data_IF_334572161674
#
_entry.id   IF_334572161674
#
_cell.length_a   1.000
_cell.length_b   1.000
_cell.length_c   1.000
_cell.angle_alpha   90.00
_cell.angle_beta   90.00
_cell.angle_gamma   90.00
#
_symmetry.space_group_name_H-M   'P 1'
#
loop_
_entity.id
_entity.type
_entity.pdbx_description
1 polymer ?
#
# COMPACT_ATOMS: atom_id res chain seq x y z
N UNK A 1 -13.31 -6.94 -29.31
CA UNK A 1 -13.85 -7.43 -27.89
C UNK A 1 -13.04 -6.53 -27.12
N UNK A 2 -11.47 -6.05 -27.22
CA UNK A 2 -10.79 -5.74 -26.21
C UNK A 2 -11.00 -3.90 -26.48
N UNK A 3 -11.74 -3.15 -26.82
CA UNK A 3 -11.74 -2.00 -26.58
C UNK A 3 -12.81 -1.63 -25.68
N UNK A 4 -13.69 -2.42 -25.05
CA UNK A 4 -15.03 -2.29 -23.86
C UNK A 4 -14.41 -2.93 -22.69
N UNK A 5 -13.04 -3.14 -22.43
CA UNK A 5 -12.82 -3.31 -20.98
C UNK A 5 -11.71 -2.05 -20.45
N UNK A 6 -12.09 -1.27 -19.73
CA UNK A 6 -11.67 -0.01 -18.83
C UNK A 6 -11.04 1.44 -19.32
N UNK A 7 -12.49 1.77 -19.51
CA UNK A 7 -12.22 3.39 -19.52
C UNK A 7 -11.47 3.48 -17.97
N UNK A 8 -10.74 3.34 -17.27
CA UNK A 8 -9.99 3.60 -16.12
C UNK A 8 -10.23 5.21 -16.00
N UNK A 9 -11.49 5.31 -15.10
CA UNK A 9 -11.44 6.78 -14.34
C UNK A 9 -10.20 7.31 -13.76
N UNK A 10 -9.61 8.13 -14.45
CA UNK A 10 -7.70 8.86 -14.07
C UNK A 10 -8.30 8.63 -11.81
N UNK A 11 -7.05 7.29 -11.42
CA UNK A 11 -7.49 7.38 -10.33
C UNK A 11 -6.18 8.26 -9.59
N UNK A 12 -6.74 9.28 -8.92
CA UNK A 12 -5.63 9.80 -8.31
C UNK A 12 -4.73 9.14 -7.48
N UNK A 13 -3.54 9.42 -7.54
CA UNK A 13 -2.44 8.52 -6.57
C UNK A 13 -1.69 9.85 -6.33
N UNK A 14 -1.67 9.72 -4.88
CA UNK A 14 -0.63 10.56 -3.67
C UNK A 14 0.82 9.56 -3.60
N UNK A 15 1.76 10.69 -3.94
CA UNK A 15 3.10 10.23 -3.91
C UNK A 15 4.17 11.20 -2.80
N UNK A 16 3.74 12.42 -2.50
CA UNK A 16 4.10 13.94 -1.94
C UNK A 16 4.44 13.24 -0.65
N UNK A 17 4.42 12.47 0.04
CA UNK A 17 4.72 11.71 1.38
C UNK A 17 6.71 11.71 1.41
N UNK A 18 7.94 12.16 1.69
CA UNK A 18 9.11 11.70 1.17
C UNK A 18 9.51 10.74 2.42
N UNK A 19 10.00 9.86 1.94
CA UNK A 19 11.23 9.16 2.94
C UNK A 19 12.04 9.41 3.92
N UNK A 20 12.79 8.76 4.66
CA UNK A 20 13.90 8.91 5.06
C UNK A 20 15.36 8.57 3.71
N UNK A 21 14.98 7.43 3.12
CA UNK A 21 15.94 7.16 2.47
C UNK A 21 15.57 8.31 0.69
N UNK A 22 14.63 8.91 0.82
CA UNK A 22 14.95 10.25 -0.34
C UNK A 22 15.17 11.16 0.26
N UNK A 23 15.06 11.71 1.62
CA UNK A 23 15.13 13.14 1.78
C UNK A 23 16.41 12.79 3.26
N UNK A 24 16.80 12.30 3.71
CA UNK A 24 17.54 12.14 4.94
C UNK A 24 16.70 12.18 6.12
N UNK A 25 17.22 12.32 7.68
CA UNK A 25 16.04 12.48 8.69
C UNK A 25 16.71 13.53 9.10
N UNK A 26 15.77 14.35 9.88
CA UNK A 26 16.45 15.29 11.23
C UNK A 26 17.05 16.32 10.81
N UNK A 27 18.25 16.69 11.39
CA UNK A 27 19.31 17.52 11.06
C UNK A 27 20.04 17.15 9.97
N UNK A 28 20.19 15.79 9.83
CA UNK A 28 20.62 15.55 8.20
C UNK A 28 19.63 15.61 7.11
N UNK A 29 18.49 15.40 7.08
CA UNK A 29 17.98 15.99 5.40
C UNK A 29 18.35 16.91 4.88
N UNK A 30 18.68 16.89 3.65
CA UNK A 30 19.45 17.44 2.66
C UNK A 30 18.51 18.35 1.73
N UNK A 31 18.68 19.57 2.08
CA UNK A 31 17.53 20.48 1.23
C UNK A 31 17.50 20.55 -0.31
N UNK A 32 18.59 19.92 -0.90
CA UNK A 32 18.38 19.76 -2.47
C UNK A 32 17.74 18.33 -2.77
N UNK A 33 17.98 17.40 -1.81
CA UNK A 33 17.12 15.92 -1.94
C UNK A 33 15.24 16.45 -2.10
N UNK A 34 15.45 17.19 -0.69
CA UNK A 34 14.20 17.95 -0.63
C UNK A 34 13.28 18.48 -1.65
N UNK A 35 13.79 19.32 -2.62
CA UNK A 35 13.93 20.08 -3.50
C UNK A 35 13.43 19.15 -4.70
N UNK A 36 14.46 18.36 -5.04
CA UNK A 36 14.16 16.61 -5.38
C UNK A 36 13.34 16.48 -5.56
N UNK A 37 13.32 15.89 -3.99
CA UNK A 37 11.54 14.96 -4.39
C UNK A 37 10.35 15.73 -4.33
N UNK A 38 10.11 17.20 -4.43
CA UNK A 38 9.31 18.02 -4.62
C UNK A 38 8.57 18.21 -5.90
N UNK A 39 9.91 18.34 -6.62
CA UNK A 39 9.88 18.82 -7.93
C UNK A 39 9.27 17.11 -8.60
N UNK A 40 9.50 16.56 -8.12
CA UNK A 40 8.75 14.88 -8.80
C UNK A 40 7.90 14.58 -8.71
N UNK A 41 7.63 14.39 -7.02
CA UNK A 41 6.68 13.65 -6.52
C UNK A 41 5.48 14.95 -5.59
N UNK A 42 6.12 16.29 -5.54
CA UNK A 42 4.99 17.23 -4.94
C UNK A 42 4.07 17.56 -5.30
N UNK A 43 2.64 17.09 -4.78
CA UNK A 43 1.02 17.71 -5.27
C UNK A 43 1.01 19.21 -5.74
N UNK A 44 0.29 19.16 -6.81
CA UNK A 44 0.00 20.55 -7.54
C UNK A 44 -0.53 21.21 -6.35
N UNK A 45 -0.02 22.45 -5.94
CA UNK A 45 -0.93 23.30 -5.25
C UNK A 45 -1.72 23.62 -6.14
N UNK A 46 -3.39 23.43 -5.07
CA UNK A 46 -4.42 23.91 -6.20
C UNK A 46 -4.84 25.52 -5.04
N UNK A 47 -4.27 26.01 -4.46
CA UNK A 47 -4.52 27.15 -3.54
C UNK A 47 -3.54 28.68 -4.56
N UNK A 48 -3.16 28.70 -5.23
CA UNK A 48 -2.14 29.67 -5.92
C UNK A 48 -3.49 30.32 -7.32
N UNK A 49 -4.01 31.20 -6.79
CA UNK A 49 -5.08 31.50 -7.81
C UNK A 49 -4.39 31.85 -9.04
N UNK A 50 -4.73 31.11 -10.18
CA UNK A 50 -4.22 31.17 -11.72
C UNK A 50 -4.56 32.49 -12.11
N UNK A 51 -3.41 33.70 -11.61
CA UNK A 51 -3.70 34.99 -12.07
C UNK A 51 -2.69 35.90 -13.18
N UNK A 52 -1.86 34.65 -14.11
CA UNK A 52 -1.20 35.11 -14.97
C UNK A 52 -1.06 34.02 -16.12
N UNK A 53 -1.15 34.44 -17.24
CA UNK A 53 -0.77 33.34 -18.78
C UNK A 53 0.51 32.27 -18.51
N UNK A 54 0.65 32.01 -17.52
CA UNK A 54 1.65 31.27 -17.53
C UNK A 54 1.84 30.12 -15.79
N UNK A 55 0.70 28.54 -15.92
CA UNK A 55 0.51 28.10 -14.56
C UNK A 55 2.20 27.46 -13.97
N UNK A 56 2.73 28.50 -13.45
CA UNK A 56 3.68 27.96 -12.70
C UNK A 56 3.26 26.97 -11.51
N UNK A 57 2.45 25.86 -11.43
CA UNK A 57 2.08 25.09 -10.53
C UNK A 57 3.23 24.60 -9.66
N UNK A 58 3.24 25.60 -8.56
CA UNK A 58 3.99 25.17 -7.52
C UNK A 58 3.90 23.49 -6.69
N UNK A 59 4.37 22.68 -6.87
CA UNK A 59 4.32 21.52 -6.16
C UNK A 59 5.05 21.73 -4.76
N UNK A 60 4.16 20.87 -3.78
CA UNK A 60 4.18 20.90 -2.85
C UNK A 60 4.20 19.43 -2.24
N UNK A 61 4.91 18.91 -1.08
CA UNK A 61 4.88 17.84 -0.14
C UNK A 61 3.37 17.78 0.52
N UNK A 62 3.88 19.06 1.70
CA UNK A 62 2.67 18.63 2.66
C UNK A 62 1.25 19.40 2.29
N UNK A 63 0.02 18.71 2.09
CA UNK A 63 -1.25 18.95 1.28
C UNK A 63 -1.85 18.80 2.17
N UNK A 64 -3.36 19.68 2.05
CA UNK A 64 -4.75 18.74 2.81
C UNK A 64 -5.47 18.22 1.25
N UNK A 65 -5.61 17.09 0.82
CA UNK A 65 -6.88 17.06 -0.14
C UNK A 65 -8.19 16.21 0.62
N UNK A 66 -9.07 17.20 0.64
CA UNK A 66 -10.16 16.80 0.80
C UNK A 66 -11.53 15.72 0.05
N UNK A 67 -11.71 14.66 0.19
CA UNK A 67 -12.37 13.35 -0.87
C UNK A 67 -13.48 13.34 0.41
N UNK A 68 -14.77 12.80 -0.16
CA UNK A 68 -15.99 13.12 0.40
C UNK A 68 -15.65 14.13 1.46
N UNK A 69 -16.70 13.65 2.70
CA UNK A 69 -16.47 14.08 4.09
C UNK A 69 -15.61 13.89 4.83
N UNK A 70 -14.13 13.87 4.26
CA UNK A 70 -13.06 13.32 5.10
C UNK A 70 -12.03 14.56 4.51
N UNK A 71 -10.80 14.97 5.11
CA UNK A 71 -9.52 15.88 4.63
C UNK A 71 -8.28 14.78 4.86
N UNK A 72 -7.92 14.35 3.45
CA UNK A 72 -6.44 13.03 3.79
C UNK A 72 -5.15 14.93 4.17
N UNK A 73 -4.73 14.31 5.04
CA UNK A 73 -3.50 15.12 5.46
C UNK A 73 -2.03 14.43 5.51
N UNK A 74 -1.28 14.97 4.32
CA UNK A 74 0.16 14.27 4.11
C UNK A 74 1.19 15.74 4.72
N UNK A 75 1.81 14.79 5.63
CA UNK A 75 2.73 15.68 6.30
C UNK A 75 4.33 15.49 6.10
N UNK A 76 5.20 15.82 5.90
CA UNK A 76 6.46 15.63 6.08
C UNK A 76 6.96 15.91 7.83
N UNK A 77 7.15 14.73 8.33
CA UNK A 77 7.53 14.86 9.65
C UNK A 77 8.73 14.69 9.42
N UNK A 78 9.55 14.30 8.53
CA UNK A 78 10.87 14.01 8.51
C UNK A 78 11.71 14.88 8.69
N UNK A 79 11.39 16.19 7.68
CA UNK A 79 11.73 17.94 7.96
C UNK A 79 11.24 18.79 8.69
N UNK A 80 10.23 18.10 8.92
CA UNK A 80 9.37 18.75 10.69
C UNK A 80 10.59 18.19 11.79
N UNK A 81 11.40 17.32 11.71
CA UNK A 81 12.47 16.91 12.93
C UNK A 81 13.70 17.52 12.69
N UNK A 82 13.78 18.45 11.76
CA UNK A 82 14.77 19.00 11.29
C UNK A 82 14.95 20.38 12.41
N UNK A 83 15.97 20.73 12.89
CA UNK A 83 16.33 21.89 13.82
C UNK A 83 16.98 22.66 13.47
N UNK A 84 17.70 23.05 12.94
CA UNK A 84 18.83 23.79 12.43
C UNK A 84 18.41 24.46 11.03
N UNK A 85 17.63 23.98 9.86
CA UNK A 85 17.84 24.70 8.67
C UNK A 85 15.96 25.11 8.70
N UNK A 86 15.79 26.24 8.94
CA UNK A 86 14.33 26.98 8.98
C UNK A 86 12.97 26.54 7.39
N UNK A 87 14.66 26.47 6.13
CA UNK A 87 14.02 26.36 4.91
C UNK A 87 13.37 24.87 4.84
N UNK A 88 14.44 23.96 5.85
CA UNK A 88 13.40 22.51 5.90
C UNK A 88 12.20 22.32 6.63
N UNK A 89 12.18 22.80 8.30
CA UNK A 89 11.61 22.66 8.95
C UNK A 89 10.97 23.51 8.92
N UNK A 90 10.33 24.68 8.01
CA UNK A 90 10.16 25.65 8.26
C UNK A 90 8.31 25.42 7.17
N UNK A 91 8.48 25.15 6.11
CA UNK A 91 7.79 24.49 5.31
C UNK A 91 6.58 23.80 5.78
N UNK A 92 6.33 22.58 6.72
CA UNK A 92 5.60 21.95 7.04
C UNK A 92 5.22 22.29 8.42
N UNK A 93 6.08 23.14 9.15
CA UNK A 93 5.86 23.90 10.25
C UNK A 93 4.07 24.97 9.81
N UNK A 94 4.84 25.61 8.52
CA UNK A 94 3.47 26.58 8.22
C UNK A 94 2.23 26.20 7.66
N UNK A 95 2.53 24.84 7.16
CA UNK A 95 1.10 24.15 6.91
C UNK A 95 0.31 23.78 8.28
N UNK A 96 1.22 22.74 9.20
CA UNK A 96 0.83 22.23 10.39
C UNK A 96 0.20 23.93 11.11
N UNK A 97 0.39 25.00 11.08
CA UNK A 97 -0.16 25.96 11.43
C UNK A 97 -1.34 26.68 10.97
N UNK A 98 -1.27 26.52 9.67
CA UNK A 98 -2.59 26.83 8.90
C UNK A 98 -3.81 26.17 9.14
N UNK A 99 -3.52 24.34 9.63
CA UNK A 99 -4.54 23.58 10.04
C UNK A 99 -4.98 23.98 11.23
N UNK A 100 -3.97 24.26 12.05
CA UNK A 100 -4.40 24.71 13.37
C UNK A 100 -5.21 25.98 13.73
N UNK A 101 -4.90 26.79 12.67
CA UNK A 101 -6.17 28.20 12.50
C UNK A 101 -7.54 28.00 11.91
N UNK A 102 -7.62 26.80 11.29
CA UNK A 102 -8.43 26.22 10.41
C UNK A 102 -9.69 25.67 11.41
N UNK A 103 -11.00 26.17 11.35
CA UNK A 103 -11.89 24.93 11.87
C UNK A 103 -12.17 24.03 11.27
N UNK A 104 -11.81 23.02 12.07
CA UNK A 104 -12.09 20.89 11.55
C UNK A 104 -13.41 20.95 11.56
N UNK A 105 -14.00 20.95 10.16
CA UNK A 105 -15.30 19.88 10.01
C UNK A 105 -14.91 18.82 9.76
N UNK A 106 -14.09 18.34 9.08
CA UNK A 106 -13.87 16.59 8.69
C UNK A 106 -13.22 16.29 9.56
N UNK A 107 -13.48 14.89 10.06
CA UNK A 107 -12.50 13.76 9.80
C UNK A 107 -10.95 14.14 9.18
N UNK A 108 -9.79 13.92 10.27
CA UNK A 108 -8.44 14.02 9.63
C UNK A 108 -8.29 12.36 9.25
N UNK A 109 -7.64 12.39 8.40
CA UNK A 109 -6.93 10.98 8.10
C UNK A 109 -5.37 11.74 7.94
N UNK A 110 -4.58 11.30 8.22
CA UNK A 110 -3.05 11.53 8.22
C UNK A 110 -2.03 10.89 7.31
N UNK A 111 -1.23 10.84 6.70
CA UNK A 111 -0.18 10.02 6.20
C UNK A 111 1.10 11.00 6.22
N UNK A 112 2.03 10.37 7.34
CA UNK A 112 3.57 10.33 7.14
C UNK A 112 4.44 9.12 6.95
N UNK A 113 5.93 9.41 7.09
CA UNK A 113 6.43 8.48 6.16
C UNK A 113 6.73 7.75 7.92
N UNK A 114 7.74 8.16 8.93
CA UNK A 114 8.22 8.27 10.47
C UNK A 114 6.77 8.17 11.37
N UNK A 115 6.51 7.29 12.11
CA UNK A 115 5.28 7.01 12.96
C UNK A 115 5.45 7.75 13.54
N UNK A 116 4.45 8.45 14.57
CA UNK A 116 4.47 8.65 16.08
C UNK A 116 4.98 8.09 17.17
N UNK A 117 5.73 9.07 18.09
CA UNK A 117 5.67 8.37 19.50
C UNK A 117 5.40 7.60 19.80
N UNK A 118 5.33 6.45 20.70
CA UNK A 118 4.46 5.80 21.37
C UNK A 118 5.28 4.83 22.81
N UNK A 119 4.37 4.82 23.61
CA UNK A 119 4.79 4.45 25.48
C UNK A 119 4.43 2.88 24.88
N UNK A 120 5.66 2.00 24.62
CA UNK A 120 5.64 0.51 23.66
C UNK A 120 5.03 -0.34 25.21
N UNK A 121 5.21 -0.21 26.37
CA UNK A 121 4.43 -0.51 27.65
C UNK A 121 2.88 -0.28 27.70
N UNK A 122 2.48 0.56 27.10
CA UNK A 122 0.99 0.54 27.33
C UNK A 122 0.18 0.48 25.88
N UNK A 123 1.25 0.43 24.76
CA UNK A 123 0.31 0.46 23.73
C UNK A 123 0.85 -0.58 22.62
N UNK A 124 0.97 -2.03 22.80
CA UNK A 124 1.60 -3.00 22.17
C UNK A 124 1.08 -3.20 20.59
N UNK A 125 1.77 -3.26 19.94
CA UNK A 125 1.33 -3.62 18.53
C UNK A 125 0.40 -4.99 18.40
N UNK A 126 -0.62 -4.56 17.79
CA UNK A 126 -2.00 -5.88 16.49
C UNK A 126 -1.34 -7.09 16.52
N UNK A 127 -1.95 -8.37 17.01
CA UNK A 127 -1.30 -9.67 16.51
C UNK A 127 -1.48 -10.11 15.10
N UNK A 128 -1.16 -8.83 14.26
CA UNK A 128 -0.72 -9.23 13.00
C UNK A 128 0.60 -8.61 12.56
N UNK A 129 1.62 -7.99 13.83
CA UNK A 129 2.92 -7.63 13.40
C UNK A 129 3.55 -9.02 13.49
N UNK A 130 4.39 -9.44 12.30
CA UNK A 130 5.56 -10.40 12.30
C UNK A 130 6.54 -10.83 13.06
N UNK A 131 7.35 -9.68 13.81
CA UNK A 131 8.15 -10.06 14.64
C UNK A 131 9.04 -8.35 15.29
N UNK A 132 9.46 -8.47 16.19
CA UNK A 132 9.93 -6.99 16.88
C UNK A 132 9.56 -6.45 17.61
N UNK A 133 8.47 -7.30 18.30
CA UNK A 133 8.13 -6.93 19.80
C UNK A 133 8.46 -6.97 20.82
N UNK A 134 8.35 -5.76 22.02
CA UNK A 134 7.78 -4.60 22.31
C UNK A 134 8.45 -3.96 20.81
N UNK A 135 7.39 -2.87 19.89
CA UNK A 135 8.12 -1.96 18.83
C UNK A 135 9.10 -1.41 19.32
N UNK A 136 9.68 -1.15 17.66
CA UNK A 136 11.60 -0.61 18.73
C UNK A 136 11.36 1.14 18.34
N UNK A 137 12.01 1.57 19.77
CA UNK A 137 12.22 2.84 19.64
C UNK A 137 13.56 2.98 19.59
N UNK A 138 14.48 3.27 18.61
CA UNK A 138 15.80 3.34 18.08
C UNK A 138 15.84 4.44 17.33
N UNK A 139 17.23 4.67 17.52
CA UNK A 139 17.49 5.98 16.63
C UNK A 139 18.99 5.53 16.00
N UNK A 140 19.16 5.85 14.98
CA UNK A 140 21.10 5.70 14.02
C UNK A 140 20.72 6.55 12.95
N UNK A 141 22.06 6.64 12.06
CA UNK A 141 22.39 7.13 11.80
C UNK A 141 21.35 7.55 9.93
N UNK A 142 20.67 9.00 10.18
CA UNK A 142 19.53 9.14 9.41
C UNK A 142 18.24 8.59 9.39
N UNK A 143 18.25 7.80 10.47
CA UNK A 143 17.16 7.08 11.08
C UNK A 143 16.74 6.96 12.49
N UNK A 144 15.09 7.01 12.76
CA UNK A 144 14.44 6.84 14.29
C UNK A 144 13.26 6.45 13.41
N UNK A 145 13.04 5.33 14.49
CA UNK A 145 11.99 4.23 14.44
C UNK A 145 10.25 5.24 14.83
N UNK A 146 10.19 6.42 15.66
CA UNK A 146 9.15 6.91 15.54
C UNK A 146 9.58 8.27 15.69
N UNK A 147 9.20 9.94 15.45
CA UNK A 147 9.44 10.80 15.48
C UNK A 147 9.55 11.21 16.92
N UNK A 148 10.40 12.19 17.65
CA UNK A 148 10.52 12.96 18.94
C UNK A 148 8.94 13.07 19.79
N UNK A 149 9.06 12.64 20.83
CA UNK A 149 7.62 12.44 21.78
C UNK A 149 7.42 14.20 21.56
N UNK A 150 7.81 14.81 21.61
CA UNK A 150 7.39 16.57 21.63
C UNK A 150 6.85 16.68 20.83
N UNK A 151 7.45 16.80 19.20
CA UNK A 151 6.70 17.12 17.99
C UNK A 151 5.83 16.10 18.09
N UNK A 152 5.81 14.91 18.10
CA UNK A 152 4.10 13.88 18.25
C UNK A 152 3.05 14.50 18.64
N UNK A 153 3.08 14.85 20.07
CA UNK A 153 2.78 15.78 20.74
C UNK A 153 1.68 16.78 20.46
N UNK A 154 3.33 17.64 19.78
CA UNK A 154 2.78 18.85 18.48
C UNK A 154 1.80 18.78 17.57
N UNK A 155 2.25 17.98 16.98
CA UNK A 155 1.70 17.80 15.78
C UNK A 155 -0.07 17.39 15.39
N UNK A 156 -0.21 15.81 16.96
CA UNK A 156 -1.53 15.34 16.86
C UNK A 156 -2.33 16.75 17.80
N UNK A 157 -2.14 17.50 18.69
CA UNK A 157 -2.83 18.71 19.02
C UNK A 157 -3.02 19.53 18.25
N UNK A 158 -2.37 19.82 17.02
CA UNK A 158 -2.53 21.19 15.77
C UNK A 158 -3.64 20.33 15.00
N UNK A 159 -3.04 18.68 14.05
CA UNK A 159 -4.19 18.89 13.65
C UNK A 159 -5.06 17.46 13.50
N UNK A 160 -5.01 17.02 15.37
CA UNK A 160 -5.99 16.29 15.61
C UNK A 160 -7.02 15.17 14.69
N UNK A 161 -5.61 13.98 13.85
CA UNK A 161 -6.43 13.26 13.52
C UNK A 161 -7.26 12.22 14.08
N UNK A 162 -8.15 11.24 13.44
CA UNK A 162 -8.59 10.10 13.46
C UNK A 162 -7.79 8.83 13.78
N UNK A 163 -7.09 8.99 12.47
CA UNK A 163 -6.40 7.53 12.38
C UNK A 163 -4.71 8.49 11.79
N UNK A 164 -3.36 7.91 11.75
CA UNK A 164 -2.26 7.56 11.17
C UNK A 164 -2.38 7.09 10.46
N UNK A 165 -1.60 6.68 9.47
CA UNK A 165 -0.93 5.85 8.61
C UNK A 165 0.65 6.32 8.43
N UNK A 166 1.68 5.54 8.91
CA UNK A 166 2.70 5.42 8.54
C UNK A 166 3.74 4.56 8.15
N UNK A 167 4.89 4.52 7.59
CA UNK A 167 5.78 3.49 6.72
C UNK A 167 6.42 3.52 8.10
N UNK A 168 8.16 3.46 7.30
CA UNK A 168 9.63 3.06 7.66
C UNK A 168 9.57 2.17 8.78
N UNK A 169 8.88 1.81 10.06
CA UNK A 169 8.45 0.19 9.84
C UNK A 169 8.08 -0.73 9.42
N UNK A 170 8.85 -1.97 8.53
CA UNK A 170 8.08 -2.61 7.26
C UNK A 170 7.30 -3.60 8.09
N UNK A 171 6.94 -3.83 9.11
CA UNK A 171 5.98 -4.57 9.85
C UNK A 171 4.60 -3.45 10.33
N UNK A 172 3.35 -4.25 10.06
CA UNK A 172 2.24 -3.80 10.36
C UNK A 172 2.51 -3.79 12.53
N UNK A 173 2.07 -2.94 12.39
CA UNK A 173 1.56 -2.48 13.77
C UNK A 173 0.48 -1.46 14.05
N UNK A 174 -0.40 -2.22 14.55
CA UNK A 174 -1.81 -0.82 15.11
C UNK A 174 -1.30 -0.66 16.49
N UNK A 175 -1.68 0.55 16.57
CA UNK A 175 -1.15 1.27 18.49
C UNK A 175 -2.11 2.50 18.80
N UNK A 176 -2.83 2.64 19.82
CA UNK A 176 -3.59 3.74 20.22
C UNK A 176 -2.58 4.72 21.20
N UNK A 177 -2.38 5.88 20.37
CA UNK A 177 -1.66 6.45 21.13
C UNK A 177 -2.57 7.86 21.66
N UNK A 178 -2.62 7.94 23.01
CA UNK A 178 -2.89 9.16 24.07
C UNK A 178 -2.40 10.32 23.62
N UNK A 179 -2.90 11.72 23.37
CA UNK A 179 -2.46 12.77 22.99
C UNK A 179 -3.57 14.07 24.00
N UNK A 180 -2.94 14.93 24.32
CA UNK A 180 -3.68 16.42 25.13
C UNK A 180 -3.91 17.00 23.93
N UNK A 181 -5.27 17.79 23.67
CA UNK A 181 -5.36 18.79 22.74
C UNK A 181 -4.66 20.48 23.96
N UNK A 182 -4.21 21.23 22.90
CA UNK A 182 -3.76 22.40 23.23
C UNK A 182 -5.21 23.48 22.94
N UNK A 183 -5.35 24.09 23.68
CA UNK A 183 -6.98 24.35 24.02
C UNK A 183 -6.47 25.79 23.11
N UNK A 184 -5.46 26.46 23.05
CA UNK A 184 -5.00 27.59 22.01
C UNK A 184 -5.89 27.15 20.48
N UNK A 185 -5.78 25.99 20.24
CA UNK A 185 -6.10 25.35 18.36
C UNK A 185 -7.21 24.86 18.72
N UNK A 186 -8.27 24.52 19.71
CA UNK A 186 -9.67 23.93 20.04
C UNK A 186 -10.70 25.24 19.76
N UNK A 187 -11.03 25.12 18.77
CA UNK A 187 -12.14 26.26 18.52
C UNK A 187 -13.17 25.48 18.55
N UNK A 188 -13.67 23.71 18.74
CA UNK A 188 -14.75 23.54 18.94
C UNK A 188 -15.83 24.14 20.04
N UNK A 189 -15.23 24.68 21.08
CA UNK A 189 -16.07 25.07 21.59
C UNK A 189 -16.85 26.54 21.47
N UNK A 190 -16.23 26.99 20.31
CA UNK A 190 -16.85 28.71 19.82
C UNK A 190 -17.74 27.82 18.52
N UNK A 191 -17.68 26.77 18.00
CA UNK A 191 -18.39 26.25 16.84
C UNK A 191 -19.94 25.69 17.58
N UNK A 192 -19.66 24.58 18.97
CA UNK A 192 -20.85 24.43 19.34
C UNK A 192 -21.74 25.43 19.93
N UNK A 193 -20.86 26.32 20.24
CA UNK A 193 -21.74 28.04 21.09
C UNK A 193 -22.85 28.31 19.67
N UNK A 194 -22.02 28.88 18.76
CA UNK A 194 -22.40 29.34 17.33
C UNK A 194 -23.23 28.44 16.94
N UNK A 195 -23.44 26.99 17.00
CA UNK A 195 -24.24 26.12 16.57
C UNK A 195 -25.70 26.30 17.58
N UNK A 196 -25.39 26.36 19.02
CA UNK A 196 -26.45 26.15 19.53
C UNK A 196 -26.83 27.19 19.66
N UNK A 197 -26.31 28.58 19.34
CA UNK A 197 -26.95 29.88 19.12
C UNK A 197 -27.98 29.84 17.80
N UNK A 198 -27.40 29.52 16.91
CA UNK A 198 -28.14 29.57 15.58
C UNK A 198 -29.37 28.73 15.56
N UNK A 199 -29.09 27.38 16.52
CA UNK A 199 -30.48 26.14 16.45
C UNK A 199 -31.16 27.31 17.63
N UNK A 200 -31.43 27.64 18.46
CA UNK A 200 -31.80 28.42 19.28
C UNK A 200 -32.48 29.49 18.69
N UNK A 201 -32.30 29.92 17.47
CA UNK A 201 -33.14 31.01 16.45
C UNK A 201 -33.93 30.17 15.64
N UNK A 202 -34.25 29.39 15.73
CA UNK A 202 -35.19 28.19 14.21
C UNK A 202 -36.03 27.07 14.80
N UNK A 203 -36.10 26.82 16.34
CA UNK A 203 -37.16 26.11 16.50
C UNK A 203 -38.16 26.77 17.74
N UNK A 204 -39.30 26.92 17.53
CA UNK A 204 -40.47 26.77 18.73
C UNK A 204 -40.80 25.28 19.42
N UNK A 205 -40.59 24.92 20.61
CA UNK A 205 -41.23 24.17 21.58
C UNK A 205 -41.11 22.44 20.81
N UNK A 206 -41.00 21.60 21.62
CA UNK A 206 -41.50 20.79 22.65
C UNK A 206 -40.66 19.34 21.57
N UNK A 207 -39.35 19.10 22.72
CA UNK A 207 -39.12 18.14 23.09
C UNK A 207 -37.53 17.99 23.81
N UNK A 208 -37.66 18.46 24.77
CA UNK A 208 -36.59 18.08 25.86
C UNK A 208 -36.90 17.35 27.55
N UNK A 209 -36.58 15.92 27.41
CA UNK A 209 -36.82 14.72 28.14
C UNK A 209 -35.98 14.17 27.70
N UNK A 210 -34.46 14.42 27.39
CA UNK A 210 -33.00 13.12 27.60
C UNK A 210 -32.24 13.09 27.77
N UNK A 211 -31.77 13.79 29.25
CA UNK A 211 -30.00 14.07 29.06
C UNK A 211 -30.25 14.51 30.83
N UNK A 212 -30.18 13.71 31.77
CA UNK A 212 -29.91 13.78 32.83
C UNK A 212 -28.84 12.61 33.62
N UNK A 213 -28.18 11.57 32.66
CA UNK A 213 -28.02 10.39 33.75
C UNK A 213 -27.05 9.63 32.54
N UNK A 214 -26.31 10.77 32.25
CA UNK A 214 -24.80 10.52 30.76
C UNK A 214 -23.74 11.58 31.38
N UNK A 215 -23.95 12.41 32.32
CA UNK A 215 -23.02 13.48 32.52
C UNK A 215 -21.65 12.67 33.78
N UNK A 216 -21.87 11.57 34.40
CA UNK A 216 -20.67 11.17 35.18
C UNK A 216 -19.64 9.97 34.51
N UNK A 217 -19.54 10.15 33.40
CA UNK A 217 -18.37 9.44 32.81
C UNK A 217 -17.40 10.07 31.34
N UNK A 218 -17.54 11.32 31.56
CA UNK A 218 -17.07 12.34 30.69
C UNK A 218 -15.64 12.72 31.21
N UNK A 219 -14.20 11.22 30.64
CA UNK A 219 -13.39 12.13 30.62
C UNK A 219 -12.75 13.59 30.10
N UNK A 220 -11.70 14.18 30.70
CA UNK A 220 -11.18 15.43 30.86
C UNK A 220 -11.60 15.61 29.01
N UNK A 221 -12.08 17.02 28.59
CA UNK A 221 -12.67 16.56 27.25
C UNK A 221 -11.19 17.12 26.34
N UNK A 222 -10.26 17.24 26.72
CA UNK A 222 -9.12 17.83 26.51
C UNK A 222 -7.82 16.33 26.07
N UNK A 223 -8.50 15.05 26.59
CA UNK A 223 -7.84 14.14 26.60
C UNK A 223 -8.53 13.28 25.56
N UNK A 224 -7.39 12.97 24.14
CA UNK A 224 -7.91 12.38 22.68
C UNK A 224 -7.09 11.46 22.73
N UNK A 225 -6.72 10.43 21.58
CA UNK A 225 -6.70 9.30 20.99
C UNK A 225 -6.29 9.39 19.43
N UNK A 226 -5.44 9.21 18.84
CA UNK A 226 -5.31 8.55 17.37
C UNK A 226 -4.81 7.08 17.15
N UNK A 227 -5.82 6.42 16.36
CA UNK A 227 -5.42 5.01 15.84
C UNK A 227 -4.05 5.41 15.18
N UNK A 228 -2.77 4.85 15.17
CA UNK A 228 -1.43 4.56 14.37
C UNK A 228 -1.48 3.23 14.37
N UNK A 229 -1.33 3.43 13.00
CA UNK A 229 -0.91 2.00 11.77
C UNK A 229 0.38 2.57 11.04
N UNK A 230 1.22 1.45 12.06
CA UNK A 230 2.41 1.18 10.78
C UNK A 230 1.88 0.42 9.29
N UNK A 231 2.04 0.86 7.85
CA UNK A 231 1.32 0.09 6.59
C UNK A 231 2.72 -1.26 6.79
N UNK A 232 2.66 -2.22 6.51
CA UNK A 232 3.32 -2.77 6.40
C UNK A 232 3.89 -2.39 4.28
N UNK A 233 5.29 -3.76 4.53
CA UNK A 233 5.88 -3.11 3.47
C UNK A 233 4.69 -4.19 2.16
N UNK A 234 4.65 -4.01 0.74
CA UNK A 234 5.10 -4.66 -0.56
C UNK A 234 5.83 -5.74 -0.54
N UNK A 235 7.12 -5.74 0.22
CA UNK A 235 8.28 -6.34 0.10
C UNK A 235 8.58 -7.44 0.92
N UNK A 236 9.20 -8.14 0.66
CA UNK A 236 9.72 -9.12 1.53
C UNK A 236 10.74 -9.22 1.80
N UNK A 237 11.57 -7.61 2.07
CA UNK A 237 12.83 -6.84 2.53
C UNK A 237 13.04 -6.92 3.92
N UNK A 238 13.95 -6.54 4.58
CA UNK A 238 14.17 -6.58 5.83
C UNK A 238 13.71 -7.53 6.95
N UNK A 239 13.30 -8.72 6.39
CA UNK A 239 12.79 -9.83 7.43
C UNK A 239 11.18 -10.35 7.28
N UNK A 240 10.57 -9.40 6.77
CA UNK A 240 9.09 -9.47 5.80
C UNK A 240 8.70 -10.53 5.65
N UNK A 241 7.79 -11.55 6.12
CA UNK A 241 7.75 -12.59 5.32
C UNK A 241 6.31 -12.95 4.42
N UNK A 242 5.49 -11.82 5.23
CA UNK A 242 4.42 -11.59 4.58
C UNK A 242 3.49 -10.55 3.55
N UNK A 243 4.56 -10.19 2.48
CA UNK A 243 4.25 -8.61 1.89
C UNK A 243 2.41 -8.09 2.41
N UNK A 244 2.11 -6.97 2.67
CA UNK A 244 0.13 -6.40 2.49
C UNK A 244 0.46 -5.81 2.06
N UNK A 245 -0.88 -5.02 1.37
CA UNK A 245 -1.54 -3.74 1.35
C UNK A 245 -2.38 -3.39 2.12
N UNK A 246 -2.18 -1.93 2.44
CA UNK A 246 -3.66 -1.59 3.59
C UNK A 246 -4.29 -0.85 2.51
N UNK A 247 -5.82 -1.18 3.13
CA UNK A 247 -6.89 -0.94 2.38
C UNK A 247 -7.99 0.02 2.80
N UNK A 248 -8.25 0.81 2.98
CA UNK A 248 -8.67 2.12 3.62
C UNK A 248 -10.32 2.67 2.82
N UNK A 249 -11.34 2.38 3.64
CA UNK A 249 -12.64 2.75 3.03
C UNK A 249 -13.03 4.03 3.67
N UNK A 250 -13.77 4.83 3.00
CA UNK A 250 -14.41 6.07 3.60
C UNK A 250 -15.92 5.96 3.66
N UNK A 251 -16.82 6.61 4.53
CA UNK A 251 -17.89 6.55 4.31
C UNK A 251 -18.31 7.90 4.77
N UNK A 252 -19.51 8.25 3.99
CA UNK A 252 -20.12 9.61 4.26
C UNK A 252 -20.93 9.74 5.13
N UNK A 253 -21.20 8.42 5.94
CA UNK A 253 -22.40 8.84 7.33
C UNK A 253 -21.41 7.13 8.47
N UNK A 254 -21.40 7.62 9.65
CA UNK A 254 -20.94 6.78 10.63
C UNK A 254 -21.29 5.56 10.42
N UNK A 255 -20.37 4.31 10.39
CA UNK A 255 -20.25 3.11 10.42
C UNK A 255 -20.38 2.31 11.72
N UNK A 256 -20.68 0.95 12.20
CA UNK A 256 -20.63 0.48 13.17
C UNK A 256 -18.69 -0.22 12.57
N UNK A 257 -17.72 -0.57 13.01
CA UNK A 257 -16.56 -1.30 12.11
C UNK A 257 -17.23 -2.71 12.63
N UNK A 258 -16.99 -3.38 11.45
CA UNK A 258 -17.18 -4.69 11.57
C UNK A 258 -16.41 -5.30 12.28
N UNK A 259 -15.77 -5.30 13.44
CA UNK A 259 -15.10 -6.27 14.26
C UNK A 259 -14.09 -7.46 13.95
N UNK A 260 -13.32 -7.13 12.70
CA UNK A 260 -11.93 -7.62 12.22
C UNK A 260 -11.04 -6.84 12.32
N UNK A 261 -11.06 -5.79 12.92
CA UNK A 261 -9.13 -4.72 13.68
C UNK A 261 -8.84 -5.90 14.59
N UNK A 262 -7.47 -5.95 14.32
CA UNK A 262 -6.96 -6.58 16.09
C UNK A 262 -7.21 -5.98 17.26
N UNK A 263 -6.93 -4.93 17.27
CA UNK A 263 -7.46 -4.15 18.39
C UNK A 263 -8.50 -3.70 18.75
N UNK A 264 -9.42 -4.21 17.96
CA UNK A 264 -11.06 -3.89 18.57
C UNK A 264 -11.16 -4.62 19.79
N UNK A 265 -10.32 -6.04 19.79
CA UNK A 265 -10.77 -6.96 21.02
C UNK A 265 -10.20 -6.12 22.52
N UNK A 266 -9.19 -4.73 22.63
CA UNK A 266 -8.77 -4.85 24.13
C UNK A 266 -9.63 -3.05 24.49
N UNK A 267 -10.05 -2.57 23.63
CA UNK A 267 -11.28 -1.62 23.87
C UNK A 267 -12.56 -1.29 23.05
N UNK A 268 -13.58 -1.91 23.75
CA UNK A 268 -14.98 -1.86 23.71
C UNK A 268 -15.17 -0.56 22.48
N UNK A 269 -14.86 -0.35 21.26
CA UNK A 269 -14.59 0.87 20.34
C UNK A 269 -16.39 0.56 19.22
N UNK A 270 -17.52 0.32 19.98
CA UNK A 270 -18.73 0.49 19.87
C UNK A 270 -18.67 1.68 19.01
N UNK A 271 -18.00 2.59 18.98
CA UNK A 271 -18.21 4.27 18.47
C UNK A 271 -17.80 4.23 17.00
N UNK A 272 -19.00 4.84 16.43
CA UNK A 272 -19.04 5.20 15.21
C UNK A 272 -18.31 5.85 14.28
N UNK A 273 -17.25 5.30 13.41
CA UNK A 273 -16.53 5.91 12.59
C UNK A 273 -16.80 6.11 10.94
N UNK A 274 -16.23 6.76 10.71
CA UNK A 274 -16.08 7.41 9.12
C UNK A 274 -15.59 6.78 8.10
N UNK A 275 -15.09 5.86 8.74
CA UNK A 275 -13.96 5.01 7.87
C UNK A 275 -13.45 3.34 8.25
N UNK A 276 -13.06 2.49 7.50
CA UNK A 276 -12.53 1.25 7.70
C UNK A 276 -11.34 0.85 7.46
N UNK A 277 -10.58 0.08 8.22
CA UNK A 277 -9.48 0.12 7.20
C UNK A 277 -9.31 -1.67 7.49
N UNK A 278 -8.45 -2.68 6.89
CA UNK A 278 -7.69 -3.85 6.74
C UNK A 278 -6.71 -3.92 5.99
N UNK A 279 -5.58 -4.95 6.50
CA UNK A 279 -4.81 -5.29 6.02
C UNK A 279 -4.93 -6.34 5.07
N UNK A 280 -4.55 -6.26 3.78
CA UNK A 280 -4.25 -7.31 2.63
C UNK A 280 -3.32 -8.15 2.52
N UNK A 281 -3.16 -8.98 2.68
CA UNK A 281 -1.81 -9.35 2.21
C UNK A 281 -1.29 -10.46 1.05
N UNK A 282 -0.56 -10.53 0.12
CA UNK A 282 0.54 -10.46 -0.78
C UNK A 282 0.33 -12.37 -0.88
N UNK A 283 0.28 -12.62 -2.16
CA UNK A 283 0.69 -13.61 -2.01
C UNK A 283 2.01 -14.35 -2.04
N UNK A 284 2.67 -14.98 -1.54
CA UNK A 284 3.67 -15.64 -1.54
C UNK A 284 4.52 -15.72 -2.83
N UNK A 285 5.26 -14.77 -2.88
CA UNK A 285 6.50 -15.09 -4.18
C UNK A 285 7.35 -16.35 -4.39
N UNK A 286 7.66 -17.13 -3.24
CA UNK A 286 7.66 -18.18 -3.37
C UNK A 286 7.13 -19.40 -3.78
N UNK A 287 5.65 -19.09 -3.86
CA UNK A 287 5.16 -19.82 -5.04
C UNK A 287 5.48 -20.06 -6.10
N UNK A 288 5.38 -18.92 -6.71
CA UNK A 288 6.26 -19.58 -8.23
C UNK A 288 7.61 -19.65 -8.19
N UNK A 289 8.40 -19.58 -7.27
CA UNK A 289 9.71 -20.16 -7.54
C UNK A 289 9.60 -21.58 -7.18
N UNK A 290 8.82 -22.30 -6.33
CA UNK A 290 8.84 -24.08 -6.08
C UNK A 290 7.83 -24.51 -7.14
N UNK A 291 6.59 -23.38 -8.12
CA UNK A 291 6.73 -23.63 -8.96
C UNK A 291 7.46 -24.10 -10.01
N UNK A 292 8.14 -23.12 -10.51
CA UNK A 292 9.33 -22.79 -11.36
C UNK A 292 10.20 -24.30 -11.14
N UNK A 293 10.49 -24.60 -10.61
CA UNK A 293 11.97 -25.30 -9.99
C UNK A 293 11.08 -26.56 -9.92
N UNK A 294 10.03 -26.94 -9.93
CA UNK A 294 9.30 -28.37 -9.87
C UNK A 294 8.84 -28.44 -11.54
N UNK A 295 9.03 -27.32 -12.51
CA UNK A 295 8.73 -27.71 -13.49
C UNK A 295 9.98 -27.87 -14.18
N UNK A 296 10.86 -26.93 -13.54
CA UNK A 296 12.47 -27.19 -14.28
C UNK A 296 13.65 -28.84 -13.82
N UNK A 297 12.86 -29.25 -13.02
CA UNK A 297 13.40 -30.75 -12.45
C UNK A 297 12.40 -31.57 -13.38
N UNK A 298 10.83 -31.24 -13.65
CA UNK A 298 10.52 -32.90 -14.74
C UNK A 298 10.99 -32.48 -16.01
N UNK A 299 11.20 -30.97 -16.12
CA UNK A 299 11.90 -31.11 -18.10
C UNK A 299 13.30 -31.78 -18.49
N UNK A 300 14.05 -31.57 -17.17
CA UNK A 300 15.45 -31.73 -16.94
C UNK A 300 15.12 -33.72 -17.01
N UNK A 301 14.08 -33.92 -16.06
CA UNK A 301 13.95 -35.63 -16.43
C UNK A 301 13.58 -36.04 -18.11
N UNK A 302 12.71 -35.54 -18.47
CA UNK A 302 11.76 -35.71 -19.42
C UNK A 302 13.24 -35.35 -20.78
N UNK A 303 14.43 -34.26 -20.84
CA UNK A 303 15.60 -34.32 -21.40
C UNK A 303 16.32 -35.36 -20.81
N UNK A 304 16.48 -35.76 -20.23
CA UNK A 304 17.32 -37.20 -19.64
C UNK A 304 16.75 -38.41 -20.17
N UNK A 305 15.67 -38.50 -19.94
CA UNK A 305 15.01 -39.87 -20.44
C UNK A 305 14.92 -40.02 -21.91
N UNK A 306 14.94 -38.49 -22.83
CA UNK A 306 14.58 -38.53 -24.52
C UNK A 306 15.99 -38.37 -25.02
N UNK A 307 17.16 -38.15 -23.89
CA UNK A 307 18.40 -37.84 -24.71
C UNK A 307 18.72 -39.34 -24.41
N UNK A 308 18.59 -40.16 -23.36
CA UNK A 308 19.04 -41.64 -22.89
C UNK A 308 18.55 -42.58 -23.30
N UNK A 309 17.40 -42.54 -24.18
CA UNK A 309 16.69 -43.42 -24.82
C UNK A 309 16.84 -43.67 -26.08
N UNK A 310 17.61 -43.08 -26.93
CA UNK A 310 17.86 -43.57 -27.93
C UNK A 310 19.12 -44.00 -28.12
N UNK A 311 19.69 -44.27 -27.38
CA UNK A 311 21.00 -45.02 -27.70
C UNK A 311 20.87 -46.86 -27.59
N UNK A 312 20.12 -47.52 -28.53
CA UNK A 312 19.64 -48.81 -28.68
C UNK A 312 19.68 -49.37 -30.13
N UNK A 313 20.87 -50.04 -30.37
CA UNK A 313 21.55 -50.69 -31.36
C UNK A 313 21.86 -49.64 -32.47
N UNK A 314 22.87 -49.71 -32.90
CA UNK A 314 23.92 -49.86 -34.19
C UNK A 314 23.79 -49.28 -35.44
N UNK A 315 22.97 -48.12 -35.28
CA UNK A 315 22.92 -47.06 -36.26
C UNK A 315 23.11 -45.74 -35.58
N UNK A 316 23.64 -44.92 -35.79
CA UNK A 316 24.23 -43.32 -34.65
C UNK A 316 22.80 -42.75 -34.65
N UNK A 317 23.22 -41.92 -33.81
CA UNK A 317 21.70 -41.20 -33.10
C UNK A 317 21.13 -39.67 -33.76
N UNK A 318 19.98 -40.72 -33.98
CA UNK A 318 18.94 -39.94 -34.67
C UNK A 318 18.36 -38.64 -34.11
N UNK A 319 19.10 -37.57 -34.03
CA UNK A 319 18.61 -36.36 -33.51
C UNK A 319 17.36 -35.65 -34.39
N UNK A 320 16.39 -35.79 -34.08
CA UNK A 320 15.03 -35.28 -34.75
C UNK A 320 15.00 -33.64 -34.81
N UNK A 321 15.88 -32.91 -35.44
CA UNK A 321 16.11 -31.94 -35.53
C UNK A 321 14.36 -31.26 -35.81
N UNK A 322 13.74 -29.89 -34.72
CA UNK A 322 13.19 -29.71 -34.95
C UNK A 322 12.83 -27.99 -36.09
N UNK A 323 14.08 -28.27 -36.33
CA UNK A 323 14.52 -27.39 -37.69
C UNK A 323 13.56 -27.90 -38.59
N UNK A 324 12.99 -27.56 -39.50
CA UNK A 324 12.39 -27.53 -40.90
C UNK A 324 12.96 -27.51 -42.01
N UNK A 325 13.68 -28.58 -42.46
CA UNK A 325 14.67 -28.47 -43.86
C UNK A 325 14.43 -27.30 -44.51
N UNK A 326 13.05 -26.60 -44.69
CA UNK A 326 13.03 -25.61 -45.91
C UNK A 326 13.67 -24.57 -45.91
N UNK A 327 14.65 -24.68 -44.95
CA UNK A 327 15.99 -23.18 -44.79
C UNK A 327 17.08 -23.53 -45.40
N UNK A 328 17.71 -24.64 -45.98
CA UNK A 328 18.73 -24.51 -47.09
C UNK A 328 17.75 -25.15 -48.60
N UNK A 329 17.48 -24.13 -49.06
CA UNK A 329 17.13 -24.53 -51.01
C UNK A 329 18.59 -23.75 -51.14
N UNK A 330 19.48 -24.50 -51.44
CA UNK A 330 20.69 -23.95 -52.31
C UNK A 330 20.41 -23.14 -53.26
N UNK A 331 21.05 -21.83 -54.02
CA UNK A 331 20.56 -21.43 -55.19
C UNK A 331 21.47 -22.07 -56.24
N UNK A 332 21.20 -23.17 -57.13
CA UNK A 332 22.17 -23.41 -58.05
C UNK A 332 20.78 -24.67 -59.20
N UNK A 333 20.54 -24.39 -60.23
CA UNK A 333 19.91 -24.79 -61.17
C UNK A 333 18.46 -25.58 -60.93
N UNK A 334 17.32 -24.97 -61.95
CA UNK A 334 16.28 -25.38 -62.04
C UNK A 334 15.93 -26.79 -62.58
N UNK A 335 14.85 -27.50 -61.92
CA UNK A 335 14.61 -28.23 -62.28
C UNK A 335 12.60 -28.26 -61.61
N UNK A 336 11.87 -27.98 -62.21
CA UNK A 336 10.52 -28.17 -61.61
C UNK A 336 10.29 -29.52 -61.64
N UNK A 337 10.44 -30.48 -60.46
CA UNK A 337 10.07 -31.97 -60.31
C UNK A 337 8.35 -31.83 -59.59
N UNK A 338 7.22 -32.00 -60.47
CA UNK A 338 6.35 -32.17 -59.34
C UNK A 338 6.22 -33.43 -58.64
N UNK A 339 6.26 -33.58 -57.77
CA UNK A 339 5.87 -34.67 -56.75
C UNK A 339 5.01 -34.51 -55.85
N UNK A 340 3.91 -35.12 -55.76
CA UNK A 340 2.65 -35.19 -55.10
C UNK A 340 3.03 -35.93 -53.75
N UNK A 341 2.55 -35.05 -52.67
CA UNK A 341 2.48 -35.35 -51.33
C UNK A 341 2.17 -36.76 -51.04
N UNK A 342 3.66 -38.07 -51.12
CA UNK A 342 3.05 -39.21 -50.54
C UNK A 342 3.88 -38.93 -48.90
N UNK A 343 3.05 -38.61 -48.34
CA UNK A 343 3.19 -38.39 -46.60
C UNK A 343 4.07 -39.91 -46.62
N UNK A 344 4.99 -40.25 -46.62
CA UNK A 344 5.41 -41.51 -46.26
C UNK A 344 5.47 -41.92 -45.18
N UNK A 345 6.08 -42.93 -44.35
CA UNK A 345 6.02 -43.58 -43.09
C UNK A 345 6.66 -42.20 -42.39
N UNK A 346 7.84 -41.96 -42.57
CA UNK A 346 8.61 -41.05 -41.96
C UNK A 346 7.83 -39.46 -41.48
N UNK A 347 6.96 -39.33 -42.32
CA UNK A 347 6.28 -37.85 -42.19
C UNK A 347 5.41 -38.16 -41.25
N UNK A 348 4.49 -39.51 -41.03
CA UNK A 348 3.34 -39.41 -40.83
C UNK A 348 4.35 -39.77 -39.15
N UNK A 349 5.13 -40.76 -38.89
CA UNK A 349 5.66 -40.51 -37.65
C UNK A 349 6.53 -39.68 -36.83
N UNK A 350 6.69 -38.37 -37.47
CA UNK A 350 6.95 -36.80 -36.99
C UNK A 350 5.95 -36.66 -36.77
N UNK A 351 4.98 -36.77 -37.62
CA UNK A 351 3.67 -35.59 -37.23
C UNK A 351 2.70 -36.59 -35.83
N UNK A 352 3.21 -37.73 -35.78
CA UNK A 352 2.29 -38.82 -34.29
C UNK A 352 4.02 -38.32 -33.10
N UNK A 353 4.65 -38.04 -33.47
CA UNK A 353 5.94 -37.67 -32.64
C UNK A 353 5.53 -36.11 -31.99
N UNK A 354 5.06 -35.62 -32.83
CA UNK A 354 4.66 -33.85 -32.62
C UNK A 354 2.97 -34.03 -32.06
N UNK A 355 2.32 -34.87 -32.25
CA UNK A 355 1.27 -34.97 -31.76
C UNK A 355 0.90 -35.11 -30.23
N UNK A 356 2.18 -36.73 -30.17
CA UNK A 356 2.51 -36.83 -28.42
C UNK A 356 3.09 -36.15 -27.76
N UNK A 357 3.78 -35.09 -28.20
CA UNK A 357 4.56 -34.02 -27.42
C UNK A 357 3.42 -32.88 -26.98
N UNK A 358 2.19 -32.61 -28.54
CA UNK A 358 1.26 -31.61 -27.66
C UNK A 358 0.40 -31.99 -26.91
N UNK A 359 -0.26 -33.34 -27.05
CA UNK A 359 -0.98 -34.14 -26.13
C UNK A 359 0.15 -34.31 -24.86
N UNK A 360 1.50 -34.13 -24.94
CA UNK A 360 1.52 -34.68 -23.57
C UNK A 360 1.62 -33.10 -23.11
N UNK A 361 2.31 -31.92 -23.04
CA UNK A 361 2.27 -30.37 -22.61
C UNK A 361 0.42 -30.10 -22.31
N UNK A 362 -0.17 -31.02 -22.78
CA UNK A 362 -1.46 -30.03 -22.81
C UNK A 362 -2.27 -31.06 -21.39
N UNK A 363 -1.86 -32.32 -21.03
CA UNK A 363 -1.74 -33.37 -20.32
C UNK A 363 -1.35 -32.73 -18.74
N UNK A 364 -0.13 -32.72 -19.42
CA UNK A 364 1.20 -31.98 -17.79
C UNK A 364 0.63 -30.65 -17.85
N UNK A 365 0.16 -29.51 -18.37
CA UNK A 365 -0.93 -28.40 -18.42
C UNK A 365 -2.04 -28.81 -17.34
N UNK A 366 -2.97 -29.65 -17.70
CA UNK A 366 -4.08 -30.29 -16.92
C UNK A 366 -3.72 -30.45 -15.77
N UNK A 367 -2.89 -31.17 -15.76
CA UNK A 367 -2.48 -31.84 -14.37
C UNK A 367 -2.09 -30.82 -13.50
N UNK A 368 -1.08 -29.63 -13.65
CA UNK A 368 -0.40 -28.57 -13.53
C UNK A 368 -1.43 -27.80 -12.82
N UNK A 369 -2.78 -27.87 -13.43
CA UNK A 369 -3.58 -26.79 -13.36
C UNK A 369 -4.68 -27.39 -12.07
N UNK A 370 -4.80 -28.46 -11.95
CA UNK A 370 -5.65 -29.75 -11.01
C UNK A 370 -4.72 -29.57 -9.89
N UNK A 371 -3.19 -29.64 -9.70
CA UNK A 371 -2.50 -29.47 -8.50
C UNK A 371 -2.42 -28.23 -7.85
N UNK A 372 -2.40 -27.41 -8.71
CA UNK A 372 -2.44 -25.81 -8.79
C UNK A 372 -3.99 -24.93 -7.98
N UNK A 373 -4.91 -25.88 -8.23
CA UNK A 373 -6.24 -25.97 -7.68
C UNK A 373 -6.57 -26.83 -6.55
N UNK A 374 -5.69 -27.88 -6.21
CA UNK A 374 -5.55 -28.60 -5.09
C UNK A 374 -5.09 -27.77 -4.08
N UNK A 375 -3.61 -27.58 -4.26
CA UNK A 375 -3.17 -26.60 -2.86
C UNK A 375 -3.90 -25.56 -2.69
N UNK A 376 -4.13 -24.88 -3.67
CA UNK A 376 -4.39 -23.49 -2.92
C UNK A 376 -5.37 -22.98 -3.13
N UNK A 377 -6.39 -23.99 -3.50
CA UNK A 377 -8.04 -23.40 -2.90
C UNK A 377 -8.35 -24.47 -1.86
N UNK A 378 -7.51 -24.91 -1.30
CA UNK A 378 -7.97 -25.90 0.30
C UNK A 378 -7.05 -24.62 1.38
N UNK A 379 -6.02 -24.27 1.03
CA UNK A 379 -5.45 -22.99 1.57
C UNK A 379 -5.94 -21.95 2.32
N UNK A 380 -6.88 -21.32 1.20
CA UNK A 380 -7.72 -19.66 1.00
C UNK A 380 -9.00 -19.84 2.16
N UNK A 381 -8.91 -20.25 2.52
CA UNK A 381 -10.35 -21.22 3.89
C UNK A 381 -9.54 -20.16 5.43
#
# INVERSE_FOLDING_TARGET
MLDRALKFKHIPVYYNVPGNHDIGFGDDVSKHAVDRFTENFGAHDTTVPTGSNEIQVKKVVNTKVTVHSHDLIFLDTISLSNTVSEEIWGPPREFMDSLAKETKINPRIMFNHVPFYREVDKSTCGPLREGGDPFPIVKGYRFQSVIEHDLSAEVLSKIQPSIEFAGDDHNYCEAFIPYKVDKSFDKTPELKQAVKDFSSSTVTNSAMTVSTKFSKLFKRDDDKSVISVNVKSISMAMGIRFPAVELLTLHDSPVIPSSKTSLSSHNNYDTPTTFEYDVCFLTLPYQDIVFYSFYAFFNFLYLVYFCSGNRVHGNGPKYISLASENVYMDSGNGQRIGSRKVMGLMGFIQSLAIKKLLELCAVESVLVLALYNFVFTIHAA
#
